data_IF_032886075858
#
_entry.id   IF_032886075858
#
_cell.length_a   1.000
_cell.length_b   1.000
_cell.length_c   1.000
_cell.angle_alpha   90.00
_cell.angle_beta   90.00
_cell.angle_gamma   90.00
#
_symmetry.space_group_name_H-M   'P 1'
#
loop_
_entity.id
_entity.type
_entity.pdbx_description
1 polymer ?
#
# COMPACT_ATOMS: atom_id res chain seq x y z
N UNK A 1 25.74 -35.47 11.12
CA UNK A 1 24.52 -35.26 10.58
C UNK A 1 25.42 -34.28 9.12
N UNK A 2 25.37 -35.20 8.22
CA UNK A 2 26.12 -33.91 7.15
C UNK A 2 24.97 -33.45 6.73
N UNK A 3 24.93 -31.82 6.84
CA UNK A 3 24.39 -30.64 6.22
C UNK A 3 24.15 -30.51 5.40
N UNK A 4 23.99 -31.11 4.15
CA UNK A 4 23.88 -30.51 2.31
C UNK A 4 22.65 -30.36 2.22
N UNK A 5 21.94 -29.07 2.78
CA UNK A 5 20.85 -29.02 2.14
C UNK A 5 21.27 -27.42 1.08
N UNK A 6 20.98 -28.06 -0.13
CA UNK A 6 21.49 -26.96 -0.67
C UNK A 6 21.10 -25.41 -0.20
N UNK A 7 21.74 -24.56 -1.24
CA UNK A 7 21.72 -23.30 -0.55
C UNK A 7 20.32 -22.54 -1.30
N UNK A 8 19.34 -22.18 -0.71
CA UNK A 8 18.25 -21.71 -2.42
C UNK A 8 17.72 -20.05 -2.17
N UNK A 9 17.64 -20.09 -3.27
CA UNK A 9 17.20 -18.50 -3.47
C UNK A 9 16.51 -17.77 -2.31
N UNK A 10 15.63 -18.35 -2.05
CA UNK A 10 14.70 -17.90 -0.62
C UNK A 10 15.90 -18.00 0.69
N UNK A 11 16.96 -18.69 1.44
CA UNK A 11 18.00 -18.63 1.91
C UNK A 11 18.76 -17.50 1.52
N UNK A 12 19.16 -17.08 0.53
CA UNK A 12 19.80 -15.71 0.16
C UNK A 12 19.41 -14.43 0.24
N UNK A 13 17.98 -14.98 0.17
CA UNK A 13 17.34 -13.09 -0.09
C UNK A 13 17.12 -13.26 1.83
N UNK A 14 16.84 -14.15 2.29
CA UNK A 14 16.71 -13.62 3.83
C UNK A 14 17.66 -13.35 4.81
N UNK A 15 18.78 -14.01 3.84
CA UNK A 15 20.23 -13.18 4.46
C UNK A 15 20.54 -11.89 4.22
N UNK A 16 20.13 -11.41 3.00
CA UNK A 16 20.53 -9.99 2.41
C UNK A 16 19.24 -9.24 3.09
N UNK A 17 17.82 -9.48 3.42
CA UNK A 17 17.23 -8.90 4.22
C UNK A 17 17.31 -8.72 5.71
N UNK A 18 18.40 -9.77 6.22
CA UNK A 18 18.50 -9.46 7.36
C UNK A 18 19.71 -9.03 7.77
N UNK A 19 20.56 -8.87 6.63
CA UNK A 19 22.00 -7.96 6.75
C UNK A 19 21.87 -6.52 6.33
N UNK A 20 20.88 -5.96 5.59
CA UNK A 20 20.41 -4.60 5.65
C UNK A 20 19.49 -3.77 6.03
N UNK A 21 18.64 -5.19 7.35
CA UNK A 21 17.93 -4.28 8.54
C UNK A 21 19.31 -4.87 9.49
N UNK A 22 19.90 -5.00 9.72
CA UNK A 22 20.62 -5.50 10.97
C UNK A 22 21.02 -4.33 11.90
N UNK A 23 21.39 -3.27 11.52
CA UNK A 23 21.82 -1.80 11.88
C UNK A 23 20.78 -0.61 11.89
N UNK A 24 20.51 -0.20 12.48
CA UNK A 24 19.52 0.91 13.08
C UNK A 24 19.51 2.39 11.91
N UNK A 25 21.21 2.55 11.62
CA UNK A 25 21.79 3.55 11.24
C UNK A 25 21.70 3.35 9.99
N UNK A 26 21.16 2.13 9.00
CA UNK A 26 21.61 1.84 7.81
C UNK A 26 20.20 2.19 7.16
N UNK A 27 19.30 2.53 7.93
CA UNK A 27 18.11 3.15 7.87
C UNK A 27 17.81 3.84 6.57
N UNK A 28 18.22 5.21 6.29
CA UNK A 28 17.91 6.34 5.01
C UNK A 28 19.24 5.45 3.99
N UNK A 29 20.02 4.75 4.32
CA UNK A 29 20.63 3.82 2.82
C UNK A 29 19.98 3.02 2.51
N UNK A 30 19.32 2.03 3.37
CA UNK A 30 17.99 1.17 2.92
C UNK A 30 16.53 1.73 2.17
N UNK A 31 16.11 3.06 2.39
CA UNK A 31 15.38 3.36 2.05
C UNK A 31 15.46 4.04 0.40
N UNK A 32 16.47 4.38 0.42
CA UNK A 32 17.18 4.86 -1.26
C UNK A 32 17.35 3.80 -1.85
N UNK A 33 17.53 2.33 -1.42
CA UNK A 33 17.99 0.96 -2.48
C UNK A 33 16.42 0.94 -2.36
N UNK A 34 15.68 0.44 -1.69
CA UNK A 34 14.41 0.54 -1.77
C UNK A 34 13.54 1.47 -2.68
N UNK A 35 14.01 2.83 -3.19
CA UNK A 35 13.55 3.79 -4.15
C UNK A 35 13.89 3.59 -5.51
N UNK A 36 15.50 3.09 -5.36
CA UNK A 36 15.73 2.70 -6.58
C UNK A 36 15.07 1.53 -7.50
N UNK A 37 15.01 0.37 -6.51
CA UNK A 37 14.64 -0.92 -7.01
C UNK A 37 13.18 -0.48 -7.24
N UNK A 38 12.62 0.09 -6.52
CA UNK A 38 10.81 0.68 -7.44
C UNK A 38 11.10 1.27 -8.59
N UNK A 39 12.09 1.95 -8.76
CA UNK A 39 12.28 3.21 -10.06
C UNK A 39 12.55 2.22 -11.12
N UNK A 40 13.46 1.15 -11.15
CA UNK A 40 14.12 0.11 -11.94
C UNK A 40 13.47 -0.32 -12.85
N UNK A 41 13.29 -0.10 -14.10
CA UNK A 41 12.39 -0.27 -15.42
C UNK A 41 12.65 -2.08 -15.88
N UNK A 42 14.25 -2.30 -15.28
CA UNK A 42 14.94 -3.84 -15.57
C UNK A 42 14.14 -4.41 -14.58
N UNK A 43 14.07 -4.34 -13.39
CA UNK A 43 13.65 -5.20 -12.26
C UNK A 43 12.15 -5.80 -12.71
N UNK A 44 12.37 -7.03 -12.41
CA UNK A 44 11.26 -8.18 -12.23
C UNK A 44 10.21 -8.17 -11.47
N UNK A 45 9.13 -8.75 -11.52
CA UNK A 45 8.00 -8.51 -10.82
C UNK A 45 8.65 -9.41 -9.50
N UNK A 46 9.12 -10.36 -9.49
CA UNK A 46 9.71 -11.18 -8.05
C UNK A 46 10.54 -10.08 -7.38
N UNK A 47 11.61 -9.44 -7.86
CA UNK A 47 12.40 -8.23 -6.95
C UNK A 47 11.51 -7.34 -7.12
N UNK A 48 10.64 -6.66 -7.41
CA UNK A 48 9.70 -5.57 -7.21
C UNK A 48 8.48 -6.33 -5.54
N UNK A 49 8.53 -7.49 -5.76
CA UNK A 49 8.13 -8.35 -4.33
C UNK A 49 8.83 -8.33 -3.16
N UNK A 50 10.41 -8.79 -3.59
CA UNK A 50 11.30 -8.91 -2.65
C UNK A 50 11.60 -7.74 -1.93
N UNK A 51 11.55 -6.13 -2.99
CA UNK A 51 11.73 -5.18 -2.51
C UNK A 51 10.19 -4.69 -1.41
N UNK A 52 8.96 -5.33 -1.41
CA UNK A 52 8.03 -5.32 -0.79
C UNK A 52 8.11 -5.81 0.55
N UNK A 53 8.70 -6.96 0.93
CA UNK A 53 9.61 -7.65 1.82
C UNK A 53 10.32 -6.82 2.51
N UNK A 54 11.55 -6.64 2.20
CA UNK A 54 12.02 -5.46 2.29
C UNK A 54 11.94 -4.43 2.65
N UNK A 55 10.85 -3.55 2.31
CA UNK A 55 10.30 -2.57 2.48
C UNK A 55 9.58 -2.75 4.00
N UNK A 56 8.96 -3.77 4.12
CA UNK A 56 7.97 -4.54 5.45
C UNK A 56 9.07 -4.45 6.48
N UNK A 57 10.17 -5.18 6.33
CA UNK A 57 10.91 -4.80 7.44
C UNK A 57 11.71 -3.64 7.88
N UNK A 58 11.84 -3.01 6.95
CA UNK A 58 12.53 -2.11 6.91
C UNK A 58 11.66 -0.54 8.01
N UNK A 59 10.66 -0.66 7.51
CA UNK A 59 9.90 -0.08 7.86
C UNK A 59 9.34 -0.48 9.28
N UNK A 60 10.04 -1.61 9.91
CA UNK A 60 9.57 -2.53 11.44
C UNK A 60 10.63 -2.11 12.06
N UNK A 61 12.52 -1.84 11.52
CA UNK A 61 13.62 -1.88 12.32
C UNK A 61 14.04 -0.79 12.89
N UNK A 62 13.71 -0.01 11.41
CA UNK A 62 14.27 1.64 11.33
C UNK A 62 13.56 2.75 11.98
N UNK A 63 14.29 3.69 12.03
CA UNK A 63 13.36 5.11 12.93
C UNK A 63 12.17 5.36 11.74
N UNK A 64 11.22 6.02 12.49
CA UNK A 64 9.83 6.18 11.07
C UNK A 64 10.56 7.98 10.43
N UNK A 65 11.66 8.56 10.94
CA UNK A 65 11.34 9.53 10.41
C UNK A 65 12.51 9.10 9.21
N UNK A 66 13.25 8.42 8.87
CA UNK A 66 14.00 7.63 8.15
C UNK A 66 13.02 7.65 6.22
N UNK A 67 12.01 7.15 6.74
CA UNK A 67 11.08 6.97 5.61
C UNK A 67 10.49 8.00 4.66
N UNK A 68 10.21 9.02 5.84
CA UNK A 68 9.36 10.20 5.48
C UNK A 68 9.60 11.31 4.06
N UNK A 69 10.93 11.02 3.73
CA UNK A 69 11.18 11.94 2.60
C UNK A 69 11.72 10.79 1.67
N UNK A 70 10.90 9.84 1.65
CA UNK A 70 11.01 8.77 0.47
C UNK A 70 9.92 8.03 0.20
N UNK A 71 8.27 8.75 1.15
CA UNK A 71 7.17 8.26 0.99
C UNK A 71 6.70 8.49 -0.70
N UNK A 72 6.94 9.10 -1.45
CA UNK A 72 5.93 9.58 -2.75
C UNK A 72 6.71 8.45 -3.38
N UNK A 73 8.03 8.27 -3.31
CA UNK A 73 8.28 7.21 -4.47
C UNK A 73 8.26 6.04 -4.15
N UNK A 74 7.92 5.37 -2.49
CA UNK A 74 7.83 4.21 -2.06
C UNK A 74 6.27 3.67 -2.13
N UNK A 75 5.28 4.83 -2.20
CA UNK A 75 4.02 4.66 -2.43
C UNK A 75 3.95 4.44 -3.95
N UNK A 76 4.32 5.18 -5.08
CA UNK A 76 4.32 4.85 -6.64
C UNK A 76 4.62 3.24 -6.48
N UNK A 77 6.24 2.82 -6.15
CA UNK A 77 6.55 1.60 -6.25
C UNK A 77 5.23 0.42 -5.63
N UNK A 78 4.62 0.40 -4.35
CA UNK A 78 4.06 0.25 -4.02
C UNK A 78 2.86 -0.14 -4.93
N UNK A 79 1.76 1.01 -5.48
CA UNK A 79 0.63 1.35 -6.56
C UNK A 79 1.19 0.29 -7.63
N UNK A 80 2.10 0.82 -7.81
CA UNK A 80 2.66 -0.09 -9.28
C UNK A 80 2.52 -1.51 -9.46
N UNK A 81 3.25 -2.17 -8.30
CA UNK A 81 3.28 -3.28 -8.11
C UNK A 81 1.38 -4.19 -7.62
N UNK A 82 1.34 -3.66 -6.77
CA UNK A 82 -0.28 -3.18 -6.34
C UNK A 82 -1.41 -3.32 -6.88
N UNK A 83 -1.57 -2.80 -7.89
CA UNK A 83 -2.57 -1.90 -9.21
C UNK A 83 -2.26 -2.71 -10.79
N UNK A 84 -0.97 -4.23 -10.40
CA UNK A 84 -0.46 -4.18 -11.76
C UNK A 84 -2.03 -4.94 -12.41
N UNK A 85 -3.04 -4.87 -13.19
CA UNK A 85 -4.24 -5.28 -13.70
C UNK A 85 -3.77 -6.29 -14.72
N UNK A 86 -2.52 -6.92 -15.38
CA UNK A 86 -1.85 -8.41 -15.12
C UNK A 86 -2.01 -9.45 -14.29
N UNK A 87 -2.17 -8.86 -13.33
CA UNK A 87 -1.67 -9.91 -11.60
C UNK A 87 -3.11 -9.49 -10.39
N UNK A 88 -3.05 -10.12 -9.33
CA UNK A 88 -3.67 -9.93 -8.11
C UNK A 88 -2.69 -9.38 -7.25
N UNK A 89 -2.82 -8.59 -6.79
CA UNK A 89 -2.71 -7.72 -5.27
C UNK A 89 -1.94 -8.53 -5.01
N UNK A 90 -0.46 -8.99 -4.49
CA UNK A 90 0.43 -9.67 -3.68
C UNK A 90 0.84 -9.70 -2.51
N UNK A 91 0.33 -10.25 -1.77
CA UNK A 91 0.46 -10.28 0.08
C UNK A 91 1.56 -9.57 0.52
N UNK A 92 2.91 -9.12 -0.09
CA UNK A 92 3.58 -8.31 0.35
C UNK A 92 3.81 -6.57 0.14
N UNK A 93 2.66 -6.23 -0.64
CA UNK A 93 1.75 -4.63 -1.10
C UNK A 93 1.27 -4.74 0.50
N UNK A 94 0.12 -5.05 0.91
CA UNK A 94 -0.26 -4.71 2.27
C UNK A 94 -0.17 -4.70 3.49
N UNK A 95 1.16 -5.66 3.14
CA UNK A 95 1.91 -5.92 4.71
C UNK A 95 3.15 -4.92 4.80
N UNK A 96 3.81 -4.30 3.56
CA UNK A 96 5.02 -3.54 3.56
C UNK A 96 3.95 -1.99 4.08
N UNK A 97 2.52 -1.54 3.24
CA UNK A 97 1.46 -0.44 3.87
C UNK A 97 1.17 -0.79 4.98
N UNK A 98 1.17 -1.57 5.94
CA UNK A 98 0.65 -1.85 6.94
C UNK A 98 1.87 -1.50 7.92
N UNK A 99 2.88 -1.94 7.39
CA UNK A 99 4.08 -2.27 8.43
C UNK A 99 4.70 -0.59 8.51
N UNK A 100 4.51 0.13 6.92
CA UNK A 100 5.11 1.92 7.29
C UNK A 100 3.86 2.44 7.92
N UNK A 101 2.28 2.44 7.95
CA UNK A 101 1.21 2.53 8.36
C UNK A 101 1.45 3.12 10.13
N UNK A 102 1.89 1.43 10.55
CA UNK A 102 2.56 1.28 11.88
C UNK A 102 3.75 1.95 12.66
N UNK A 103 4.58 2.34 11.74
CA UNK A 103 5.69 2.87 11.84
C UNK A 103 5.38 4.54 12.18
N UNK A 104 4.90 4.93 11.03
CA UNK A 104 4.63 6.30 11.20
C UNK A 104 3.55 6.61 12.32
N UNK A 105 2.63 5.64 12.29
CA UNK A 105 1.59 6.03 13.62
C UNK A 105 2.28 6.14 15.23
N UNK A 106 3.69 5.52 14.97
CA UNK A 106 4.24 5.84 16.39
C UNK A 106 5.19 6.97 16.25
N UNK A 107 5.53 7.87 15.41
CA UNK A 107 6.11 8.74 15.13
C UNK A 107 5.58 10.24 15.58
N UNK A 108 5.46 11.36 14.29
CA UNK A 108 4.65 12.25 14.26
C UNK A 108 3.51 12.05 13.83
N UNK A 109 2.88 13.07 14.45
CA UNK A 109 1.14 13.40 13.74
C UNK A 109 1.11 14.01 11.83
N UNK A 110 2.38 14.22 12.11
CA UNK A 110 2.40 15.29 10.53
C UNK A 110 3.18 13.92 9.45
N UNK A 111 3.93 12.86 9.69
CA UNK A 111 4.63 11.92 9.32
C UNK A 111 3.71 11.12 9.12
N UNK A 112 2.70 10.64 9.74
CA UNK A 112 1.30 10.11 9.52
C UNK A 112 0.52 10.35 8.92
N UNK A 113 -0.11 11.69 9.01
CA UNK A 113 -0.61 12.74 8.08
C UNK A 113 -0.62 12.92 6.46
N UNK A 114 1.13 13.26 6.30
CA UNK A 114 1.49 13.22 5.06
C UNK A 114 1.42 11.99 4.32
N UNK A 115 1.56 10.60 5.08
CA UNK A 115 1.44 9.61 4.27
C UNK A 115 0.19 9.16 3.75
N UNK A 116 -1.19 9.59 4.67
CA UNK A 116 -2.49 9.53 4.31
C UNK A 116 -2.59 10.42 3.04
N UNK A 117 -2.19 11.67 3.42
CA UNK A 117 -2.35 12.57 1.46
C UNK A 117 -2.07 11.96 0.64
N UNK A 118 -0.64 11.44 0.18
CA UNK A 118 0.36 10.59 -0.73
C UNK A 118 -0.60 9.47 -0.79
N UNK A 119 -1.09 8.95 -0.25
CA UNK A 119 -1.47 7.42 -0.40
C UNK A 119 -2.94 7.60 -1.32
N UNK A 120 -3.73 8.78 -0.93
CA UNK A 120 -5.02 9.48 -1.11
C UNK A 120 -4.56 9.90 -2.60
N UNK A 121 -3.82 10.94 -2.53
CA UNK A 121 -4.11 11.02 -3.90
C UNK A 121 -3.27 10.05 -5.16
N UNK A 122 -2.48 9.26 -4.96
CA UNK A 122 -1.96 8.12 -5.86
C UNK A 122 -2.53 7.28 -5.96
N UNK A 123 -3.84 6.77 -5.51
CA UNK A 123 -4.92 6.26 -5.40
C UNK A 123 -6.33 6.73 -5.98
N UNK A 124 -6.53 7.78 -6.00
CA UNK A 124 -7.62 8.23 -6.13
C UNK A 124 -8.16 8.04 -8.00
N UNK A 125 -6.99 8.09 -8.84
CA UNK A 125 -7.14 7.75 -10.53
C UNK A 125 -7.52 6.37 -10.44
N UNK A 126 -7.28 5.29 -9.91
CA UNK A 126 -7.56 4.22 -10.00
C UNK A 126 -9.31 3.89 -8.97
N UNK A 127 -9.35 4.40 -8.41
CA UNK A 127 -10.34 4.47 -8.08
C UNK A 127 -11.63 5.28 -8.70
N UNK A 128 -11.37 6.64 -9.65
CA UNK A 128 -12.32 6.79 -10.48
C UNK A 128 -12.06 6.54 -11.52
N UNK A 129 -11.37 6.03 -11.71
CA UNK A 129 -11.02 5.62 -13.43
C UNK A 129 -11.88 4.22 -14.04
N UNK A 130 -12.11 3.44 -13.07
CA UNK A 130 -13.24 2.20 -12.52
C UNK A 130 -12.87 1.33 -13.85
N UNK A 131 -11.43 1.29 -14.17
CA UNK A 131 -10.77 0.13 -14.58
C UNK A 131 -10.90 -1.48 -13.88
N UNK A 132 -11.24 -2.64 -14.68
CA UNK A 132 -11.82 -3.71 -14.16
C UNK A 132 -11.13 -4.34 -13.24
N UNK A 133 -11.43 -3.86 -12.21
CA UNK A 133 -10.59 -4.79 -10.94
C UNK A 133 -9.84 -3.60 -9.81
N UNK A 134 -9.42 -2.63 -10.50
CA UNK A 134 -8.59 -1.59 -9.97
C UNK A 134 -9.25 -1.21 -8.62
N UNK A 135 -10.44 -0.65 -8.98
CA UNK A 135 -11.26 0.16 -7.86
C UNK A 135 -11.09 -0.27 -6.50
N UNK A 136 -11.49 -1.62 -6.47
CA UNK A 136 -11.52 -2.32 -5.23
C UNK A 136 -10.07 -3.04 -4.47
N UNK A 137 -8.97 -3.07 -5.22
CA UNK A 137 -7.46 -3.02 -4.74
C UNK A 137 -7.36 -1.66 -4.36
N UNK A 138 -7.64 -0.65 -4.88
CA UNK A 138 -6.96 0.73 -4.60
C UNK A 138 -7.78 0.86 -3.25
N UNK A 139 -9.19 0.71 -3.03
CA UNK A 139 -9.82 0.85 -1.86
C UNK A 139 -9.73 -0.16 -0.89
N UNK A 140 -8.88 -1.72 -1.16
CA UNK A 140 -8.51 -2.26 -0.12
C UNK A 140 -7.10 -2.02 0.57
N UNK A 141 -5.93 -1.49 -0.56
CA UNK A 141 -4.84 -0.46 0.28
C UNK A 141 -5.38 0.78 1.05
N UNK A 142 -6.40 1.79 0.68
CA UNK A 142 -6.88 2.55 1.66
C UNK A 142 -7.80 2.16 2.74
N UNK A 143 -8.07 1.01 2.66
CA UNK A 143 -8.77 0.52 4.04
C UNK A 143 -7.47 -0.01 4.61
N UNK A 144 -6.28 -0.57 4.32
CA UNK A 144 -5.40 -1.43 5.22
C UNK A 144 -4.81 -0.51 5.89
N UNK A 145 -4.64 1.46 5.36
CA UNK A 145 -4.07 2.06 6.10
C UNK A 145 -4.62 2.66 7.04
N UNK A 146 -6.26 2.84 7.06
CA UNK A 146 -7.37 3.55 7.94
C UNK A 146 -7.27 2.41 9.15
N UNK A 147 -7.03 1.24 8.92
CA UNK A 147 -7.10 0.13 9.89
C UNK A 147 -5.50 0.34 11.06
N UNK A 148 -4.59 0.54 10.32
CA UNK A 148 -3.15 0.64 11.17
C UNK A 148 -2.80 1.43 11.39
N UNK A 149 -3.56 2.96 10.88
CA UNK A 149 -2.90 4.26 11.05
C UNK A 149 -4.39 4.51 11.58
N UNK A 150 -5.19 4.94 12.77
CA UNK A 150 -6.43 5.74 13.27
C UNK A 150 -6.45 6.95 12.85
N UNK A 151 -5.27 7.70 13.03
CA UNK A 151 -5.01 9.40 12.92
C UNK A 151 -5.30 9.25 11.48
N UNK A 152 -5.53 8.50 10.44
CA UNK A 152 -5.51 9.18 8.84
C UNK A 152 -7.05 8.55 8.57
N UNK A 153 -7.61 8.69 9.25
CA UNK A 153 -8.79 6.94 9.34
C UNK A 153 -10.30 8.55 8.88
N UNK A 154 -10.05 9.14 9.48
CA UNK A 154 -11.36 10.23 8.87
C UNK A 154 -10.87 11.02 8.26
N UNK A 155 -9.54 11.36 7.87
CA UNK A 155 -9.24 11.86 6.44
C UNK A 155 -9.16 11.00 5.41
N UNK A 156 -9.11 9.70 5.25
CA UNK A 156 -9.02 8.91 4.31
C UNK A 156 -10.79 8.32 3.99
N UNK A 157 -11.60 8.12 5.23
CA UNK A 157 -13.05 8.48 4.70
C UNK A 157 -13.90 9.56 4.03
N UNK A 158 -13.52 10.57 4.41
CA UNK A 158 -13.69 12.01 3.76
C UNK A 158 -13.75 11.71 2.57
N UNK A 159 -12.88 11.31 1.88
CA UNK A 159 -12.11 11.22 0.50
C UNK A 159 -12.91 9.96 -0.04
N UNK A 160 -13.14 8.79 0.71
CA UNK A 160 -13.31 7.34 -0.26
C UNK A 160 -14.80 7.26 -0.28
N UNK A 161 -15.74 8.16 0.73
CA UNK A 161 -17.56 8.28 0.96
C UNK A 161 -17.84 8.41 -0.82
N UNK A 162 -17.23 10.15 -0.97
CA UNK A 162 -17.94 10.50 -1.78
C UNK A 162 -17.32 10.35 -3.02
N UNK A 163 -15.95 9.19 -3.59
CA UNK A 163 -15.47 8.50 -4.43
C UNK A 163 -16.76 6.86 -4.97
N UNK A 164 -17.16 6.75 -3.36
CA UNK A 164 -18.36 5.61 -3.82
C UNK A 164 -19.25 5.75 -4.20
N UNK A 165 -19.72 7.12 -3.77
CA UNK A 165 -21.01 7.73 -4.17
C UNK A 165 -21.04 7.90 -6.04
N UNK A 166 -19.96 8.56 -6.45
CA UNK A 166 -19.55 8.62 -7.29
C UNK A 166 -20.05 8.20 -8.39
N UNK A 167 -19.47 6.23 -7.73
CA UNK A 167 -19.28 5.32 -8.46
C UNK A 167 -20.41 4.68 -8.84
N UNK A 168 -21.40 4.74 -7.87
CA UNK A 168 -22.69 4.15 -7.65
C UNK A 168 -23.78 4.83 -8.46
N UNK A 169 -23.41 6.46 -8.69
CA UNK A 169 -24.17 7.20 -9.48
C UNK A 169 -24.00 6.98 -10.79
N UNK A 170 -22.95 6.48 -11.29
CA UNK A 170 -21.80 6.49 -12.81
C UNK A 170 -21.73 7.95 -13.25
N UNK A 171 -20.97 8.76 -12.01
CA UNK A 171 -20.40 9.44 -12.65
C UNK A 171 -19.17 9.90 -12.43
N UNK A 172 -18.09 8.97 -13.08
CA UNK A 172 -17.02 8.59 -13.20
C UNK A 172 -16.64 8.84 -14.72
N UNK A 173 -15.20 8.57 -14.73
CA UNK A 173 -14.59 8.97 -16.56
C UNK A 173 -15.20 7.31 -17.11
N UNK A 174 -15.39 6.88 -18.50
CA UNK A 174 -15.42 5.97 -19.32
C UNK A 174 -16.97 4.87 -18.87
N UNK A 175 -17.72 5.42 -18.86
CA UNK A 175 -19.48 4.52 -17.83
C UNK A 175 -20.29 3.76 -18.95
N UNK A 176 -19.72 4.33 -20.22
CA UNK A 176 -20.69 4.03 -21.53
C UNK A 176 -20.54 2.31 -21.77
N UNK A 177 -18.92 1.82 -21.34
CA UNK A 177 -18.90 0.71 -22.08
C UNK A 177 -19.64 -0.63 -20.84
N UNK A 178 -19.28 -0.13 -19.58
CA UNK A 178 -19.31 -0.87 -18.61
C UNK A 178 -19.67 -0.52 -16.81
N UNK A 179 -21.06 0.48 -17.46
CA UNK A 179 -21.71 0.57 -16.33
C UNK A 179 -22.70 0.28 -15.34
N UNK A 180 -22.86 -1.44 -15.32
CA UNK A 180 -23.67 -2.40 -14.55
C UNK A 180 -22.60 -2.70 -14.05
N UNK A 181 -21.69 -3.01 -14.03
CA UNK A 181 -20.03 -3.37 -13.54
C UNK A 181 -19.05 -2.53 -12.67
N UNK A 182 -19.60 -0.83 -13.05
CA UNK A 182 -18.62 -0.10 -12.13
C UNK A 182 -20.08 0.14 -11.00
N UNK A 183 -21.12 0.00 -11.49
CA UNK A 183 -22.48 0.46 -10.25
C UNK A 183 -22.30 -0.95 -9.23
N UNK A 184 -21.68 -2.42 -9.78
CA UNK A 184 -22.24 -3.06 -8.75
C UNK A 184 -20.88 -3.45 -7.65
N UNK A 185 -19.82 -3.11 -8.35
CA UNK A 185 -18.23 -2.55 -7.58
C UNK A 185 -18.81 -1.39 -6.78
N UNK A 186 -19.29 0.13 -6.94
CA UNK A 186 -20.00 0.74 -6.00
C UNK A 186 -20.55 0.08 -5.20
N UNK A 187 -21.37 -0.26 -5.16
CA UNK A 187 -22.30 -0.82 -4.22
C UNK A 187 -22.09 -2.06 -3.40
N UNK A 188 -20.98 -2.81 -3.84
CA UNK A 188 -20.79 -4.07 -3.37
C UNK A 188 -19.59 -2.82 -1.66
N UNK A 189 -18.57 -1.71 -2.80
CA UNK A 189 -17.57 -0.53 -2.12
C UNK A 189 -18.41 0.03 -0.90
N UNK A 190 -19.51 0.45 -1.16
CA UNK A 190 -20.40 1.22 0.08
C UNK A 190 -20.70 0.01 0.97
N UNK A 191 -21.36 -1.19 0.98
CA UNK A 191 -21.86 -2.27 1.61
C UNK A 191 -20.56 -2.20 2.49
N UNK A 192 -19.31 -2.42 2.59
CA UNK A 192 -18.20 -2.87 2.68
C UNK A 192 -17.89 -1.89 3.84
N UNK A 193 -17.28 -0.51 3.20
CA UNK A 193 -16.70 0.62 3.79
C UNK A 193 -17.78 1.07 4.72
N UNK A 194 -19.19 0.93 4.81
CA UNK A 194 -20.27 1.30 5.72
C UNK A 194 -20.28 0.82 7.09
N UNK A 195 -19.53 -0.81 6.65
CA UNK A 195 -19.66 -2.02 7.41
C UNK A 195 -17.81 -1.61 8.43
N UNK A 196 -17.14 -1.29 7.48
CA UNK A 196 -15.95 -0.48 8.33
C UNK A 196 -16.05 0.44 9.03
N UNK A 197 -16.60 1.26 8.64
CA UNK A 197 -17.29 2.91 9.26
C UNK A 197 -17.39 2.54 10.71
N UNK A 198 -18.60 1.90 10.38
CA UNK A 198 -19.35 1.38 11.68
C UNK A 198 -18.71 0.19 13.17
N UNK A 199 -17.59 -0.55 12.59
CA UNK A 199 -17.36 -1.30 13.36
C UNK A 199 -16.04 -0.48 14.09
N UNK A 200 -15.45 0.42 13.39
CA UNK A 200 -14.26 1.39 13.46
C UNK A 200 -14.36 2.79 13.93
N UNK A 201 -15.49 3.18 13.09
CA UNK A 201 -16.31 4.80 13.70
C UNK A 201 -17.14 4.98 15.56
N UNK A 202 -17.15 3.73 15.83
CA UNK A 202 -17.63 4.00 17.64
C UNK A 202 -16.75 4.29 18.35
N UNK A 203 -15.96 5.35 18.31
CA UNK A 203 -15.20 5.49 19.47
C UNK A 203 -14.91 7.60 19.17
N UNK A 204 -16.10 7.79 19.58
CA UNK A 204 -16.20 9.22 19.98
C UNK A 204 -16.18 9.50 21.26
#
# INVERSE_FOLDING_TARGET
PSGDSPITQELLAQGCLRCLTAHPHFGPFCYMLIEEKFTDDDSTIEQKHDTCELLAEAARVFQPEDIVGHLEVILGGLSAVGLDPKSKTPECVPRALAAITRALSKSSTDSILKLGSQLIENLEPFVLQAEMGLTQRALSLLRCASSEGPAIRSMIYDRVIPWILMLVQGDVVNVKANRLEILQEGLLALTTWTKEIHDKGCGW
#
